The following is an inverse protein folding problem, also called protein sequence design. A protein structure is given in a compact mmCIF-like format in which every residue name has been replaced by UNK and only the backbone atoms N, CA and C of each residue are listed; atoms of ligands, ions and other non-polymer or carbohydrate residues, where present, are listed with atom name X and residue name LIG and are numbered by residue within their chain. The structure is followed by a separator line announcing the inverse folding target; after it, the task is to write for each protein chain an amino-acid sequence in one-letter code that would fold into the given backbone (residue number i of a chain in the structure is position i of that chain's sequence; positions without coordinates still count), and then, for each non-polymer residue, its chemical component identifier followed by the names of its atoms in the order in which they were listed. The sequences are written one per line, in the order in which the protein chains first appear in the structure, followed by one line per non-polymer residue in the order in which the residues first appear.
data_IF_299021549485
#
_entry.id   IF_299021549485
#
_cell.length_a   1.000
_cell.length_b   1.000
_cell.length_c   1.000
_cell.angle_alpha   90.00
_cell.angle_beta   90.00
_cell.angle_gamma   90.00
#
_symmetry.space_group_name_H-M   'P 1'
#
loop_
_entity.id
_entity.type
_entity.pdbx_description
1 polymer ?
#
# COMPACT_ATOMS: atom_id res chain seq x y z
N UNK A 1 19.85 -25.05 18.30
CA UNK A 1 19.47 -24.00 18.25
C UNK A 1 19.87 -23.39 16.96
N UNK A 2 21.20 -23.16 16.86
CA UNK A 2 22.11 -22.90 15.64
C UNK A 2 21.72 -23.34 14.44
N UNK A 3 21.60 -24.74 14.14
CA UNK A 3 21.71 -25.33 12.77
C UNK A 3 19.92 -25.16 12.40
N UNK A 4 18.97 -24.74 13.04
CA UNK A 4 17.62 -24.15 12.80
C UNK A 4 17.71 -23.11 12.19
N UNK A 5 18.49 -22.22 12.73
CA UNK A 5 18.57 -20.51 12.24
C UNK A 5 19.46 -20.72 10.59
N UNK A 6 20.62 -22.08 10.99
CA UNK A 6 21.27 -22.06 9.31
C UNK A 6 20.09 -22.67 7.98
N UNK A 7 19.12 -23.91 8.77
CA UNK A 7 18.15 -24.14 7.59
C UNK A 7 17.41 -23.49 7.01
N UNK A 8 16.88 -22.24 8.03
CA UNK A 8 15.95 -21.32 7.70
C UNK A 8 16.35 -19.73 6.71
N UNK A 9 17.85 -19.59 6.86
CA UNK A 9 18.23 -19.11 5.75
C UNK A 9 18.89 -19.70 4.45
N UNK A 10 18.96 -20.95 4.60
CA UNK A 10 19.36 -21.52 2.88
C UNK A 10 17.93 -21.57 2.76
N UNK A 11 17.09 -21.87 2.83
CA UNK A 11 15.71 -22.03 2.16
C UNK A 11 14.72 -21.01 2.29
N UNK A 12 15.31 -19.51 1.78
CA UNK A 12 14.28 -18.31 2.37
C UNK A 12 13.03 -18.20 1.42
N UNK A 13 12.00 -19.29 1.84
CA UNK A 13 10.60 -19.61 1.68
C UNK A 13 9.73 -18.38 2.01
N UNK A 14 8.77 -18.23 1.51
CA UNK A 14 7.80 -17.55 1.79
C UNK A 14 6.87 -18.33 3.98
N UNK A 15 7.08 -19.71 3.52
CA UNK A 15 6.86 -19.85 5.28
C UNK A 15 7.98 -19.67 5.84
N UNK A 16 9.07 -20.00 5.80
CA UNK A 16 10.19 -19.42 6.78
C UNK A 16 10.12 -18.12 7.27
N UNK A 17 9.52 -17.34 6.14
CA UNK A 17 9.55 -15.84 6.64
C UNK A 17 8.47 -15.39 7.57
N UNK A 18 7.23 -16.70 7.06
CA UNK A 18 6.28 -16.36 8.12
C UNK A 18 6.80 -17.37 9.82
N UNK A 19 7.44 -17.91 9.87
CA UNK A 19 7.41 -18.33 10.78
C UNK A 19 8.54 -17.58 11.85
N UNK A 20 9.87 -16.77 11.16
CA UNK A 20 10.48 -16.05 11.94
C UNK A 20 9.65 -14.47 12.22
N UNK A 21 8.82 -14.10 10.94
CA UNK A 21 7.87 -13.31 11.53
C UNK A 21 7.18 -13.84 12.73
N UNK A 22 6.93 -14.89 12.61
CA UNK A 22 6.19 -15.39 14.34
C UNK A 22 6.56 -15.32 15.04
N UNK A 23 8.39 -15.93 15.08
CA UNK A 23 8.86 -15.55 16.44
C UNK A 23 9.22 -14.32 16.61
N UNK A 24 9.56 -13.62 16.08
CA UNK A 24 9.95 -11.69 16.34
C UNK A 24 8.36 -11.27 16.78
N UNK A 25 7.03 -11.51 16.24
CA UNK A 25 5.96 -11.43 17.26
C UNK A 25 5.75 -11.59 18.06
N UNK A 26 6.31 -12.98 18.49
CA UNK A 26 5.86 -13.48 20.35
C UNK A 26 7.20 -12.46 20.94
N UNK A 27 8.27 -12.24 20.39
CA UNK A 27 9.54 -11.37 21.30
C UNK A 27 9.22 -10.00 21.66
N UNK A 28 8.74 -9.74 20.00
CA UNK A 28 8.63 -8.20 20.42
C UNK A 28 7.10 -7.66 20.02
N UNK A 29 6.17 -8.56 19.60
CA UNK A 29 4.77 -8.06 20.26
C UNK A 29 4.31 -7.75 18.46
N UNK A 30 3.03 -8.35 18.10
CA UNK A 30 2.24 -8.00 17.16
C UNK A 30 1.93 -6.22 17.04
N UNK A 31 2.22 -5.47 17.88
CA UNK A 31 1.85 -3.64 18.12
C UNK A 31 3.22 -3.46 17.29
N UNK A 32 3.99 -3.93 18.18
CA UNK A 32 5.23 -3.45 18.09
C UNK A 32 6.25 -3.09 16.76
N UNK A 33 6.06 -4.75 16.06
CA UNK A 33 6.56 -4.40 14.94
C UNK A 33 6.12 -3.54 14.12
N UNK A 34 4.87 -2.90 13.81
CA UNK A 34 3.95 -2.57 12.86
C UNK A 34 4.49 -0.90 13.15
N UNK A 35 4.04 -0.84 14.74
CA UNK A 35 4.57 0.69 15.40
C UNK A 35 6.33 1.14 14.65
N UNK A 36 7.20 0.16 14.67
CA UNK A 36 8.78 0.19 14.56
C UNK A 36 8.76 0.91 12.58
N UNK A 37 7.91 0.02 11.92
CA UNK A 37 8.24 0.34 10.85
C UNK A 37 7.60 1.16 10.52
N UNK A 38 6.50 2.01 10.69
CA UNK A 38 5.64 3.11 11.10
C UNK A 38 6.77 4.64 11.06
N UNK A 39 7.78 4.54 12.12
CA UNK A 39 8.69 5.57 12.95
C UNK A 39 9.72 5.27 11.86
N UNK A 40 10.18 4.24 11.10
CA UNK A 40 11.58 3.85 10.47
C UNK A 40 10.80 4.27 8.91
N UNK A 41 10.06 3.82 8.68
CA UNK A 41 9.25 4.47 7.29
C UNK A 41 9.12 5.53 7.17
N UNK A 42 8.56 6.62 8.35
CA UNK A 42 8.62 7.64 8.41
C UNK A 42 10.41 8.60 7.87
N UNK A 43 11.00 7.33 8.81
CA UNK A 43 12.23 8.49 9.13
C UNK A 43 13.06 8.37 7.43
N UNK A 44 12.34 6.92 6.33
CA UNK A 44 13.12 6.60 5.34
C UNK A 44 12.87 7.18 4.45
N UNK A 45 11.07 7.39 4.75
CA UNK A 45 10.28 8.34 3.48
C UNK A 45 11.13 10.01 3.74
N UNK A 46 11.24 10.38 4.53
CA UNK A 46 12.23 11.87 4.94
C UNK A 46 13.57 11.56 4.50
N UNK A 47 14.58 10.33 4.74
CA UNK A 47 16.11 10.49 4.27
C UNK A 47 16.02 10.50 2.62
N UNK A 48 14.75 9.74 2.27
CA UNK A 48 14.34 9.89 0.62
C UNK A 48 14.26 10.50 -0.09
N UNK A 49 13.28 11.96 0.49
CA UNK A 49 13.31 13.23 0.09
C UNK A 49 14.44 13.81 0.11
N UNK A 50 15.70 13.80 1.35
CA UNK A 50 17.22 14.59 1.81
C UNK A 50 17.93 13.87 0.34
N UNK A 51 17.84 12.75 -0.09
CA UNK A 51 18.55 11.79 -0.74
C UNK A 51 18.33 12.96 -2.38
N UNK A 52 16.93 12.89 -2.56
CA UNK A 52 16.35 13.23 -4.32
C UNK A 52 16.96 14.87 -4.02
N UNK A 53 16.64 15.54 -2.79
CA UNK A 53 17.38 17.22 -2.99
C UNK A 53 19.48 17.09 -3.20
N UNK A 54 19.83 16.03 -2.40
CA UNK A 54 21.09 15.75 -2.29
C UNK A 54 21.31 15.22 -4.06
N UNK A 55 20.80 14.53 -4.75
CA UNK A 55 21.08 14.17 -6.01
C UNK A 55 20.65 14.99 -6.79
N UNK A 56 19.58 15.92 -6.79
CA UNK A 56 18.88 17.22 -7.79
C UNK A 56 20.88 18.10 -7.64
N UNK A 57 20.92 18.42 -6.80
CA UNK A 57 22.27 19.38 -6.14
C UNK A 57 23.38 18.28 -6.75
N UNK A 58 23.77 17.73 -6.40
CA UNK A 58 24.88 17.26 -6.92
C UNK A 58 25.12 16.59 -8.45
N UNK A 59 23.92 16.42 -9.06
CA UNK A 59 23.54 16.33 -10.54
C UNK A 59 23.90 17.77 -11.00
N UNK A 60 23.55 19.08 -10.73
CA UNK A 60 22.94 20.62 -11.04
C UNK A 60 24.75 20.56 -10.78
N UNK A 61 25.47 20.33 -10.10
CA UNK A 61 27.00 20.87 -9.80
C UNK A 61 27.66 19.70 -10.84
N UNK A 62 27.55 18.69 -10.94
CA UNK A 62 28.47 17.79 -11.65
C UNK A 62 28.30 17.78 -13.05
N UNK A 63 26.76 18.56 -13.35
CA UNK A 63 26.44 18.63 -14.61
C UNK A 63 27.16 19.89 -15.06
N UNK A 64 27.12 21.00 -14.36
CA UNK A 64 27.99 22.19 -14.59
C UNK A 64 29.55 21.95 -14.91
N UNK A 65 30.09 20.95 -13.94
CA UNK A 65 31.23 20.32 -14.09
C UNK A 65 31.57 19.44 -15.37
N UNK A 66 30.57 18.90 -16.05
CA UNK A 66 30.81 18.34 -17.59
C UNK A 66 30.23 19.49 -18.65
N UNK A 67 29.59 20.10 -17.91
CA UNK A 67 29.40 21.34 -19.13
C UNK A 67 30.83 22.25 -19.61
N UNK A 68 31.41 22.65 -18.79
CA UNK A 68 32.85 23.39 -18.17
C UNK A 68 33.95 22.00 -19.10
N UNK A 69 33.11 21.16 -19.03
CA UNK A 69 34.58 19.79 -20.02
C UNK A 69 33.78 18.99 -20.54
N UNK A 70 32.98 20.14 -21.26
CA UNK A 70 32.39 19.93 -23.26
C UNK A 70 32.16 17.93 -23.58
N UNK A 71 31.59 17.15 -22.46
CA UNK A 71 30.75 16.18 -22.96
C UNK A 71 29.54 15.94 -23.31
N UNK A 72 29.32 16.21 -24.89
CA UNK A 72 28.23 16.25 -25.67
C UNK A 72 27.23 15.33 -25.80
N UNK A 73 25.90 15.73 -25.03
CA UNK A 73 25.16 15.20 -25.34
C UNK A 73 24.46 14.65 -26.46
N UNK A 74 25.19 13.65 -27.06
CA UNK A 74 24.76 12.97 -28.72
C UNK A 74 23.89 12.14 -28.14
N UNK A 75 23.25 11.37 -27.49
CA UNK A 75 22.56 10.13 -27.14
C UNK A 75 20.70 10.84 -27.11
N UNK A 76 21.17 11.94 -26.20
CA UNK A 76 19.64 12.57 -26.22
C UNK A 76 18.51 13.30 -27.54
N UNK A 77 20.08 13.69 -28.10
CA UNK A 77 19.28 14.02 -29.50
C UNK A 77 18.58 13.29 -30.90
N UNK A 78 19.57 11.96 -30.44
CA UNK A 78 19.05 10.98 -31.46
C UNK A 78 17.69 10.29 -31.13
N UNK A 79 17.27 9.99 -30.00
CA UNK A 79 16.12 9.40 -29.51
C UNK A 79 14.94 10.49 -30.02
N UNK A 80 14.79 12.02 -29.40
CA UNK A 80 14.42 13.09 -29.92
C UNK A 80 13.88 12.87 -31.25
N UNK A 81 15.18 13.43 -32.21
CA UNK A 81 14.75 13.15 -33.58
C UNK A 81 14.41 11.83 -34.32
N UNK A 82 14.79 10.63 -33.65
CA UNK A 82 13.92 9.51 -34.37
C UNK A 82 12.06 9.68 -33.87
N UNK A 83 12.05 10.15 -32.50
CA UNK A 83 10.51 10.41 -32.17
C UNK A 83 9.74 11.15 -32.95
N UNK A 84 10.59 12.35 -33.51
CA UNK A 84 9.88 13.00 -33.89
C UNK A 84 9.60 13.17 -35.29
N UNK A 85 10.16 12.16 -36.14
CA UNK A 85 10.36 11.80 -37.59
C UNK A 85 9.48 10.52 -37.39
N UNK A 86 8.83 9.68 -36.36
CA UNK A 86 7.90 9.32 -36.32
C UNK A 86 6.39 9.91 -36.56
N UNK A 87 6.10 10.72 -35.30
CA UNK A 87 5.19 11.56 -35.56
C UNK A 87 5.17 12.58 -36.83
N UNK A 88 5.80 12.36 -37.41
CA UNK A 88 5.95 13.64 -38.97
C UNK A 88 4.83 12.42 -39.81
N UNK A 89 5.88 11.18 -40.12
CA UNK A 89 5.13 10.20 -40.53
C UNK A 89 3.67 9.37 -40.19
N UNK A 90 3.44 9.42 -39.24
CA UNK A 90 2.21 9.12 -38.74
C UNK A 90 1.18 10.71 -39.34
N UNK A 91 1.11 11.79 -39.37
CA UNK A 91 0.60 12.94 -39.37
C UNK A 91 0.37 12.70 -40.94
N UNK A 92 1.46 12.58 -41.78
CA UNK A 92 1.59 12.43 -43.70
C UNK A 92 0.24 11.12 -43.88
N UNK A 93 0.61 9.72 -42.94
CA UNK A 93 -0.66 9.02 -43.44
C UNK A 93 -1.84 9.40 -42.68
N UNK A 94 -2.11 10.53 -41.80
CA UNK A 94 -3.19 10.37 -41.39
C UNK A 94 -3.84 11.57 -42.17
N UNK A 95 -2.80 12.33 -42.58
CA UNK A 95 -3.59 13.04 -43.98
C UNK A 95 -4.03 12.74 -45.16
N UNK A 96 -3.55 11.44 -45.59
CA UNK A 96 -4.29 11.10 -46.74
C UNK A 96 -5.80 9.84 -46.26
N UNK A 97 -6.04 9.82 -45.16
CA UNK A 97 -7.06 9.21 -45.11
C UNK A 97 -8.31 10.11 -43.91
N UNK A 98 -7.95 11.88 -43.78
CA UNK A 98 -8.73 12.57 -43.31
C UNK A 98 -10.56 12.66 -43.39
N UNK A 99 -11.03 11.43 -42.81
CA UNK A 99 -12.98 11.54 -42.72
C UNK A 99 -12.87 11.62 -41.40
N UNK A 100 -13.13 12.43 -40.83
CA UNK A 100 -13.68 12.61 -39.19
C UNK A 100 -13.45 11.87 -37.80
N UNK A 101 -13.01 11.92 -36.79
CA UNK A 101 -13.66 11.70 -35.88
C UNK A 101 -14.57 12.45 -34.93
N UNK A 102 -15.90 11.92 -34.69
CA UNK A 102 -16.75 12.79 -34.04
C UNK A 102 -16.56 12.01 -32.25
N UNK A 103 -15.91 13.19 -31.28
CA UNK A 103 -16.84 13.26 -30.41
C UNK A 103 -17.05 12.39 -29.22
N UNK A 104 -16.14 12.46 -28.11
CA UNK A 104 -16.08 11.14 -27.25
C UNK A 104 -17.51 11.80 -26.48
N UNK A 105 -18.53 10.76 -26.15
CA UNK A 105 -19.06 10.50 -25.06
C UNK A 105 -19.46 9.24 -24.53
N UNK A 106 -19.48 9.10 -23.33
CA UNK A 106 -20.17 8.06 -22.39
C UNK A 106 -19.65 8.58 -20.72
N UNK A 107 -19.80 9.60 -19.79
CA UNK A 107 -21.23 9.20 -19.32
C UNK A 107 -21.06 7.62 -18.05
N UNK A 108 -20.26 8.40 -17.14
CA UNK A 108 -20.77 7.32 -15.58
C UNK A 108 -20.38 8.71 -14.59
N UNK A 109 -21.88 9.21 -13.89
CA UNK A 109 -22.03 9.94 -12.66
C UNK A 109 -23.10 8.48 -11.64
N UNK A 110 -22.88 8.50 -10.47
CA UNK A 110 -23.21 7.94 -9.68
C UNK A 110 -24.05 8.54 -9.00
N UNK A 111 -25.45 8.63 -9.15
CA UNK A 111 -26.59 8.62 -8.60
C UNK A 111 -26.79 8.42 -6.98
N UNK A 112 -26.61 9.08 -6.20
CA UNK A 112 -27.05 9.02 -4.74
C UNK A 112 -28.21 9.22 -4.33
N UNK A 113 -28.83 8.36 -3.89
CA UNK A 113 -30.30 8.28 -3.37
C UNK A 113 -30.64 8.45 -2.36
N UNK A 114 -31.47 9.14 -1.53
CA UNK A 114 -31.24 10.06 -0.16
C UNK A 114 -31.95 9.02 0.78
N UNK A 115 -31.76 8.82 2.01
CA UNK A 115 -32.09 7.61 2.73
C UNK A 115 -33.30 8.28 3.86
N UNK A 116 -34.45 7.73 3.73
CA UNK A 116 -35.65 8.30 4.46
C UNK A 116 -35.63 8.25 6.08
N UNK A 117 -35.56 9.01 6.56
CA UNK A 117 -35.69 9.32 8.47
C UNK A 117 -36.67 8.45 9.15
N UNK A 118 -37.70 7.81 8.24
CA UNK A 118 -39.07 7.31 8.83
C UNK A 118 -38.49 5.66 9.95
N UNK A 119 -37.66 4.77 9.35
CA UNK A 119 -36.72 3.77 10.24
C UNK A 119 -36.33 3.65 11.61
N UNK A 120 -36.47 5.44 12.52
CA UNK A 120 -36.17 5.13 13.77
C UNK A 120 -36.40 4.88 15.08
N UNK A 121 -37.13 3.52 15.09
CA UNK A 121 -37.90 3.55 16.21
C UNK A 121 -37.02 3.81 17.66
N UNK A 122 -37.41 4.10 18.81
CA UNK A 122 -36.45 4.27 20.17
C UNK A 122 -36.91 3.10 20.68
N UNK A 123 -36.07 2.29 21.60
CA UNK A 123 -36.28 1.51 22.23
C UNK A 123 -36.73 1.50 23.99
N UNK A 124 -37.91 1.06 24.15
CA UNK A 124 -38.95 1.38 25.17
C UNK A 124 -38.35 0.33 26.21
N UNK A 125 -37.64 0.45 27.28
CA UNK A 125 -37.14 -0.14 28.45
C UNK A 125 -37.33 0.55 29.56
N UNK A 126 -38.38 -0.89 30.09
CA UNK A 126 -39.90 -1.25 31.12
C UNK A 126 -38.62 -1.26 32.37
N UNK A 127 -38.70 -0.82 33.71
CA UNK A 127 -38.13 -0.99 34.41
C UNK A 127 -39.19 -1.84 35.68
N UNK A 128 -37.97 -2.92 36.59
CA UNK A 128 -38.51 -3.28 38.01
C UNK A 128 -39.07 -4.37 38.38
N UNK A 129 -38.78 -5.60 39.22
CA UNK A 129 -39.51 -5.81 40.22
C UNK A 129 -38.80 -7.67 40.61
N UNK A 130 -38.13 -7.85 41.04
CA UNK A 130 -37.95 -8.76 42.77
C UNK A 130 -38.79 -9.82 42.76
N UNK A 131 -37.88 -10.72 43.38
CA UNK A 131 -39.05 -11.73 44.53
C UNK A 131 -37.75 -13.06 44.66
N UNK A 132 -36.91 -13.18 45.67
CA UNK A 132 -36.31 -13.61 46.36
C UNK A 132 -36.59 -15.58 46.67
N UNK A 133 -35.27 -16.00 47.52
CA UNK A 133 -35.65 -17.33 48.12
C UNK A 133 -35.10 -18.64 47.06
N UNK A 134 -35.00 -19.29 47.43
CA UNK A 134 -33.61 -20.38 48.39
C UNK A 134 -33.05 -21.47 48.36
N UNK A 135 -31.98 -22.13 48.72
CA UNK A 135 -31.51 -23.75 49.43
C UNK A 135 -31.37 -24.34 47.98
N UNK A 136 -30.35 -25.20 47.97
CA UNK A 136 -29.12 -25.56 49.03
C UNK A 136 -28.18 -26.80 48.36
N UNK A 137 -26.48 -26.71 48.34
CA UNK A 137 -26.12 -27.32 47.56
C UNK A 137 -25.82 -29.07 47.86
N UNK A 138 -26.41 -29.52 46.32
CA UNK A 138 -25.91 -31.11 47.20
C UNK A 138 -25.42 -31.81 45.55
N UNK A 139 -24.74 -32.22 45.01
CA UNK A 139 -23.79 -33.82 45.11
C UNK A 139 -24.56 -34.39 44.36
N UNK A 140 -23.56 -35.38 43.59
CA UNK A 140 -23.67 -36.69 43.80
C UNK A 140 -24.78 -37.46 42.73
N UNK A 141 -24.35 -36.98 41.03
CA UNK A 141 -24.74 -37.90 40.06
C UNK A 141 -24.12 -39.61 40.12
N UNK A 142 -24.87 -40.25 41.01
CA UNK A 142 -24.55 -41.77 40.78
C UNK A 142 -23.15 -42.54 40.35
N UNK A 143 -22.62 -42.79 41.18
CA UNK A 143 -22.59 -44.47 41.57
C UNK A 143 -22.01 -45.49 40.41
N UNK A 144 -21.20 -45.92 40.60
CA UNK A 144 -20.75 -47.44 39.78
C UNK A 144 -20.23 -47.28 38.31
N UNK A 145 -18.86 -47.69 38.49
CA UNK A 145 -18.33 -49.05 39.10
C UNK A 145 -16.42 -48.73 39.13
#
# INVERSE_FOLDING_TARGET
MTIMFLFILDSLGTSELLVILGAALIFFGPRRLPQLSRQLGKSLAEFRRASEDFKRTWEREVNLENFDKGVEPSADSSILDKAAERIRAAREVAAFDSGSPESISSTIAPSVTPVDPALVQPRDVKPQTTEPAATEPETSKHDWL
#
